data_IF_376613042423
#
_entry.id   IF_376613042423
#
_cell.length_a   1.000
_cell.length_b   1.000
_cell.length_c   1.000
_cell.angle_alpha   90.00
_cell.angle_beta   90.00
_cell.angle_gamma   90.00
#
_symmetry.space_group_name_H-M   'P 1'
#
loop_
_entity.id
_entity.type
_entity.pdbx_description
1 polymer ?
#
# COMPACT_ATOMS: atom_id res chain seq x y z
N UNK A 1 -29.05 -6.73 60.89
CA UNK A 1 -27.85 -7.47 60.33
C UNK A 1 -28.00 -7.37 58.98
N UNK A 2 -29.16 -7.86 58.64
CA UNK A 2 -29.17 -8.17 56.64
C UNK A 2 -29.10 -6.85 55.71
N UNK A 3 -29.58 -5.63 56.52
CA UNK A 3 -28.92 -4.50 55.49
C UNK A 3 -27.65 -3.93 55.31
N UNK A 4 -26.68 -4.27 56.14
CA UNK A 4 -24.89 -4.21 55.74
C UNK A 4 -24.69 -5.07 54.70
N UNK A 5 -24.96 -6.43 54.83
CA UNK A 5 -24.59 -7.50 53.80
C UNK A 5 -25.30 -7.04 52.26
N UNK A 6 -26.81 -6.46 52.28
CA UNK A 6 -27.31 -5.61 51.10
C UNK A 6 -26.28 -4.95 50.19
N UNK A 7 -25.86 -4.26 51.15
CA UNK A 7 -24.64 -2.84 50.74
C UNK A 7 -23.31 -3.13 50.60
N UNK A 8 -22.78 -4.18 51.03
CA UNK A 8 -21.35 -4.80 51.01
C UNK A 8 -21.54 -5.74 49.44
N UNK A 9 -22.98 -5.85 49.00
CA UNK A 9 -23.21 -7.08 47.51
C UNK A 9 -23.27 -5.35 46.17
N UNK A 10 -23.94 -4.64 46.94
CA UNK A 10 -23.59 -3.39 46.06
C UNK A 10 -23.30 -2.79 45.49
N UNK A 11 -21.91 -2.79 46.60
CA UNK A 11 -20.70 -1.59 45.81
C UNK A 11 -19.69 -2.93 45.45
N UNK A 12 -19.30 -4.00 46.00
CA UNK A 12 -19.15 -5.67 44.51
C UNK A 12 -19.26 -5.19 43.44
N UNK A 13 -20.79 -5.09 43.16
CA UNK A 13 -20.90 -5.44 41.74
C UNK A 13 -20.73 -3.70 41.30
N UNK A 14 -20.81 -3.11 41.86
CA UNK A 14 -20.31 -1.75 41.40
C UNK A 14 -19.02 -1.35 40.99
N UNK A 15 -18.13 -1.74 41.89
CA UNK A 15 -16.72 -2.30 41.30
C UNK A 15 -15.81 -3.36 40.23
N UNK A 16 -17.44 -4.15 40.11
CA UNK A 16 -16.94 -4.96 38.60
C UNK A 16 -17.16 -4.17 37.34
N UNK A 17 -18.69 -3.35 37.43
CA UNK A 17 -18.53 -2.39 36.42
C UNK A 17 -17.78 -1.33 36.53
N UNK A 18 -17.02 -0.43 37.22
CA UNK A 18 -15.82 0.37 37.13
C UNK A 18 -14.81 -0.64 36.11
N UNK A 19 -14.81 -1.44 37.05
CA UNK A 19 -13.57 -2.65 36.11
C UNK A 19 -14.19 -2.65 34.52
N UNK A 20 -15.01 -3.61 34.08
CA UNK A 20 -15.60 -3.55 33.10
C UNK A 20 -15.26 -1.96 31.89
N UNK A 21 -15.81 -1.09 32.66
CA UNK A 21 -15.62 0.19 31.94
C UNK A 21 -14.00 0.72 31.75
N UNK A 22 -12.87 0.19 32.81
CA UNK A 22 -11.82 0.48 32.17
C UNK A 22 -11.14 -0.70 31.35
N UNK A 23 -11.32 -1.51 31.83
CA UNK A 23 -11.43 -2.71 30.31
C UNK A 23 -11.94 -1.68 28.72
N UNK A 24 -13.06 -1.78 28.73
CA UNK A 24 -13.58 -0.97 27.75
C UNK A 24 -12.91 0.35 27.41
N UNK A 25 -12.54 0.82 27.85
CA UNK A 25 -11.58 2.29 27.67
C UNK A 25 -9.69 1.44 26.92
N UNK A 26 -9.52 0.43 27.96
CA UNK A 26 -8.36 0.18 27.19
C UNK A 26 -8.18 -0.35 26.13
N UNK A 27 -9.31 -0.88 25.52
CA UNK A 27 -9.55 -1.73 24.13
C UNK A 27 -9.97 -0.55 23.04
N UNK A 28 -10.61 0.73 23.70
CA UNK A 28 -10.88 1.39 22.50
C UNK A 28 -9.50 2.14 22.32
N UNK A 29 -8.53 2.42 23.47
CA UNK A 29 -7.33 2.65 22.70
C UNK A 29 -6.09 2.14 21.98
N UNK A 30 -6.34 0.34 22.56
CA UNK A 30 -5.97 -0.44 21.67
C UNK A 30 -7.06 -0.34 19.97
N UNK A 31 -7.68 -0.44 20.09
CA UNK A 31 -8.63 0.06 18.56
C UNK A 31 -7.84 1.05 17.58
N UNK A 32 -7.90 2.19 18.58
CA UNK A 32 -7.25 3.49 17.79
C UNK A 32 -5.63 3.30 17.60
N UNK A 33 -4.98 2.73 17.53
CA UNK A 33 -3.78 1.74 17.24
C UNK A 33 -4.02 1.16 16.37
N UNK A 34 -4.52 0.32 15.80
CA UNK A 34 -5.05 -0.98 14.81
C UNK A 34 -5.72 0.00 13.73
N UNK A 35 -6.11 0.89 14.37
CA UNK A 35 -7.03 2.19 13.03
C UNK A 35 -5.68 2.82 12.18
N UNK A 36 -4.80 3.54 13.08
CA UNK A 36 -3.42 4.08 12.66
C UNK A 36 -3.01 3.53 12.12
N UNK A 37 -2.31 2.04 12.09
CA UNK A 37 -1.66 1.17 11.20
C UNK A 37 -2.38 1.01 10.27
N UNK A 38 -3.78 0.64 10.26
CA UNK A 38 -4.52 0.47 8.88
C UNK A 38 -4.08 1.64 7.95
N UNK A 39 -4.86 2.76 8.39
CA UNK A 39 -4.21 4.14 7.35
C UNK A 39 -2.88 4.36 6.96
N UNK A 40 -2.01 3.84 7.68
CA UNK A 40 -0.48 3.90 7.25
C UNK A 40 -0.44 2.37 6.14
N UNK A 41 -0.40 1.34 6.26
CA UNK A 41 -0.64 0.41 5.41
C UNK A 41 -1.35 0.97 4.28
N UNK A 42 -2.23 1.49 4.11
CA UNK A 42 -3.48 1.87 2.78
C UNK A 42 -2.63 2.62 2.33
N UNK A 43 -2.32 3.84 2.85
CA UNK A 43 -1.16 4.95 2.03
C UNK A 43 0.20 3.91 1.69
N UNK A 44 0.46 3.60 2.26
CA UNK A 44 1.71 2.27 1.62
C UNK A 44 1.21 1.69 0.47
N UNK A 45 0.27 0.75 0.52
CA UNK A 45 -0.37 0.30 -0.72
C UNK A 45 -0.45 1.38 -1.78
N UNK A 46 -1.16 2.04 -1.58
CA UNK A 46 -1.74 3.66 -2.79
C UNK A 46 -0.25 4.07 -2.87
N UNK A 47 0.53 4.64 -2.23
CA UNK A 47 1.60 6.01 -2.51
C UNK A 47 2.79 5.34 -3.13
N UNK A 48 3.05 3.93 -2.24
CA UNK A 48 4.45 3.35 -2.31
C UNK A 48 4.31 2.40 -3.46
N UNK A 49 3.54 1.27 -3.51
CA UNK A 49 3.32 0.06 -4.34
C UNK A 49 2.54 0.22 -5.76
N UNK A 50 1.02 1.00 -5.38
CA UNK A 50 0.26 1.03 -6.81
C UNK A 50 1.05 2.29 -7.53
N UNK A 51 1.02 3.22 -7.23
CA UNK A 51 2.07 4.61 -7.90
C UNK A 51 3.12 4.21 -8.52
N UNK A 52 3.71 3.85 -7.82
CA UNK A 52 5.13 3.07 -8.34
C UNK A 52 5.14 1.80 -9.03
N UNK A 53 4.10 1.24 -8.92
CA UNK A 53 3.76 0.04 -10.07
C UNK A 53 3.52 0.51 -11.68
N UNK A 54 2.46 1.59 -11.06
CA UNK A 54 1.97 2.41 -12.56
C UNK A 54 3.42 2.94 -12.98
N UNK A 55 4.10 3.74 -12.59
CA UNK A 55 5.41 4.08 -12.71
C UNK A 55 6.15 3.51 -13.49
N UNK A 56 6.42 2.25 -13.16
CA UNK A 56 7.33 1.49 -13.53
C UNK A 56 6.59 0.95 -14.88
N UNK A 57 5.55 0.51 -14.86
CA UNK A 57 4.86 0.44 -16.19
C UNK A 57 4.50 1.50 -17.51
N UNK A 58 4.64 2.60 -17.01
CA UNK A 58 4.91 3.57 -18.10
C UNK A 58 6.03 4.06 -18.58
N UNK A 59 7.02 3.87 -17.93
CA UNK A 59 8.60 3.54 -17.93
C UNK A 59 8.74 2.50 -19.06
N UNK A 60 8.53 1.43 -18.93
CA UNK A 60 8.55 0.04 -19.90
C UNK A 60 7.45 0.53 -21.09
N UNK A 61 6.57 1.12 -21.33
CA UNK A 61 5.07 1.76 -22.49
C UNK A 61 6.29 2.55 -23.01
N UNK A 62 7.12 3.43 -22.33
CA UNK A 62 7.76 4.66 -23.22
C UNK A 62 9.34 4.16 -24.22
N UNK A 63 9.45 3.21 -23.31
CA UNK A 63 11.09 2.66 -23.95
C UNK A 63 10.67 1.52 -24.75
N UNK A 64 9.31 0.66 -24.85
CA UNK A 64 8.60 -0.47 -25.78
C UNK A 64 8.65 0.83 -27.05
N UNK A 65 7.64 1.82 -26.81
CA UNK A 65 7.58 3.07 -27.93
C UNK A 65 9.22 3.61 -28.91
N UNK A 66 9.73 3.45 -27.84
CA UNK A 66 11.10 4.32 -28.44
C UNK A 66 11.82 3.33 -29.32
N UNK A 67 11.69 1.94 -29.00
CA UNK A 67 12.33 0.76 -29.73
C UNK A 67 11.80 0.69 -30.73
N UNK A 68 10.24 1.08 -30.86
CA UNK A 68 9.69 0.95 -31.98
C UNK A 68 10.09 1.89 -33.35
N UNK A 69 9.94 2.70 -32.47
CA UNK A 69 10.58 4.35 -33.36
C UNK A 69 11.69 4.37 -33.76
N UNK A 70 12.84 3.47 -33.20
CA UNK A 70 14.53 3.21 -33.67
C UNK A 70 13.97 2.40 -34.65
N UNK A 71 13.40 0.91 -34.37
CA UNK A 71 13.08 0.47 -36.01
C UNK A 71 12.26 0.86 -37.25
N UNK A 72 11.65 1.93 -37.45
CA UNK A 72 11.30 3.02 -38.28
C UNK A 72 11.59 3.31 -38.70
N UNK A 73 13.00 4.52 -37.56
CA UNK A 73 14.12 5.19 -37.91
C UNK A 73 15.25 4.62 -38.77
N UNK A 74 15.35 3.19 -37.88
CA UNK A 74 16.31 2.33 -39.24
C UNK A 74 15.65 2.17 -40.86
N UNK A 75 14.15 1.91 -41.09
CA UNK A 75 13.82 1.40 -42.55
C UNK A 75 13.19 2.83 -43.06
N UNK A 76 13.35 3.97 -42.17
CA UNK A 76 12.64 5.38 -43.53
C UNK A 76 13.92 5.54 -43.81
N UNK A 77 13.83 6.22 -45.01
CA UNK A 77 14.11 7.04 -46.28
C UNK A 77 13.77 8.76 -46.19
N UNK A 78 12.81 8.40 -45.46
CA UNK A 78 12.39 10.29 -45.36
C UNK A 78 13.19 11.26 -44.12
N UNK A 79 13.51 11.79 -44.89
CA UNK A 79 14.33 12.94 -43.77
C UNK A 79 13.58 13.91 -42.79
N UNK A 80 12.32 13.87 -42.98
CA UNK A 80 10.80 14.55 -42.54
C UNK A 80 10.89 13.41 -41.44
N UNK A 81 10.34 12.48 -41.20
CA UNK A 81 10.26 11.08 -40.83
C UNK A 81 11.74 11.07 -39.53
N UNK A 82 12.79 11.39 -40.15
CA UNK A 82 13.84 10.78 -39.35
C UNK A 82 14.02 12.04 -37.85
N UNK A 83 13.13 13.44 -38.64
CA UNK A 83 13.30 14.01 -37.17
C UNK A 83 11.92 14.09 -36.47
N UNK A 84 11.24 13.63 -37.08
CA UNK A 84 9.51 13.15 -36.20
C UNK A 84 9.93 11.88 -35.08
N UNK A 85 10.67 11.52 -35.44
CA UNK A 85 10.89 10.11 -34.84
C UNK A 85 12.17 9.61 -33.54
N UNK A 86 13.12 10.64 -34.11
CA UNK A 86 14.25 11.23 -32.67
C UNK A 86 13.62 11.71 -32.01
N UNK A 87 12.45 13.07 -32.24
CA UNK A 87 11.73 14.13 -31.24
C UNK A 87 10.74 13.07 -30.16
N UNK A 88 10.34 12.16 -30.86
CA UNK A 88 9.48 10.69 -29.95
C UNK A 88 10.45 10.46 -28.91
N UNK A 89 11.08 9.72 -29.46
CA UNK A 89 12.19 8.96 -28.53
C UNK A 89 12.82 9.74 -27.73
N UNK A 90 13.52 11.12 -27.72
CA UNK A 90 13.76 12.39 -26.91
C UNK A 90 13.07 12.82 -25.71
N UNK A 91 11.79 12.34 -26.25
CA UNK A 91 10.45 12.86 -25.31
C UNK A 91 10.10 11.99 -24.48
N UNK A 92 10.46 10.92 -24.81
CA UNK A 92 9.83 9.84 -24.15
C UNK A 92 10.94 9.32 -22.98
N UNK A 93 12.12 9.48 -23.36
CA UNK A 93 13.40 9.20 -22.46
C UNK A 93 13.51 10.35 -21.23
N UNK A 94 12.92 11.89 -21.58
CA UNK A 94 12.83 12.68 -20.90
C UNK A 94 11.86 12.45 -19.66
N UNK A 95 10.80 12.07 -19.95
CA UNK A 95 9.46 11.71 -19.43
C UNK A 95 9.77 10.29 -18.79
N UNK A 96 10.64 9.23 -19.27
CA UNK A 96 11.16 7.74 -18.24
C UNK A 96 12.12 8.68 -17.25
N UNK A 97 12.83 9.49 -17.71
CA UNK A 97 13.93 10.09 -16.75
C UNK A 97 13.73 10.69 -15.16
N UNK A 98 12.33 11.61 -15.54
CA UNK A 98 11.35 12.32 -14.86
C UNK A 98 10.51 11.42 -13.70
N UNK A 99 10.06 10.26 -14.53
CA UNK A 99 9.30 9.30 -13.55
C UNK A 99 9.88 8.49 -13.04
N UNK A 100 11.31 7.99 -13.35
CA UNK A 100 12.60 7.27 -12.77
C UNK A 100 13.16 7.56 -11.62
N UNK A 101 13.30 9.54 -11.62
CA UNK A 101 13.87 10.36 -10.44
C UNK A 101 12.65 10.63 -9.46
N UNK A 102 11.11 10.29 -9.64
CA UNK A 102 10.30 10.66 -8.96
C UNK A 102 10.02 9.06 -8.08
N UNK A 103 10.14 8.07 -8.64
CA UNK A 103 10.46 6.89 -8.21
C UNK A 103 11.66 6.16 -7.51
N UNK A 104 13.03 6.67 -7.83
CA UNK A 104 13.91 6.80 -6.36
C UNK A 104 13.61 7.21 -4.86
N UNK A 105 12.77 8.70 -5.06
CA UNK A 105 12.19 8.85 -4.44
C UNK A 105 11.74 8.67 -3.22
N UNK A 106 11.15 7.22 -3.29
CA UNK A 106 10.58 6.46 -2.49
C UNK A 106 10.67 5.77 -1.60
N UNK A 107 10.06 5.23 -0.75
CA UNK A 107 10.70 4.12 0.21
C UNK A 107 10.93 2.98 -0.43
N UNK A 108 12.55 2.53 -0.83
CA UNK A 108 12.31 1.14 -1.31
C UNK A 108 13.45 0.47 -0.38
N UNK A 109 12.93 -1.08 -0.55
CA UNK A 109 13.18 -2.32 0.12
C UNK A 109 14.89 -2.87 -0.49
N UNK A 110 15.08 -3.25 0.23
CA UNK A 110 16.50 -4.31 -0.09
C UNK A 110 16.64 -4.56 -1.87
N UNK A 111 15.34 -5.64 -2.04
CA UNK A 111 15.61 -5.76 -3.43
C UNK A 111 14.77 -5.01 -4.09
N UNK A 112 14.50 -3.97 -4.04
CA UNK A 112 14.20 -2.49 -4.77
C UNK A 112 14.96 -2.29 -5.38
N UNK A 113 16.57 -2.03 -4.53
CA UNK A 113 17.68 -1.25 -4.58
C UNK A 113 18.59 -2.04 -5.66
N UNK A 114 18.85 -3.35 -5.59
CA UNK A 114 19.38 -4.05 -6.30
C UNK A 114 18.53 -4.26 -7.97
N UNK A 115 17.57 -4.44 -7.92
CA UNK A 115 17.11 -4.48 -9.07
C UNK A 115 16.76 -3.23 -9.93
N UNK A 116 16.77 -2.35 -8.82
CA UNK A 116 17.04 -0.74 -9.61
C UNK A 116 18.30 -0.13 -10.29
N UNK A 117 19.36 -0.77 -9.40
CA UNK A 117 20.63 -0.43 -10.04
C UNK A 117 20.82 -1.27 -11.06
N UNK A 118 20.28 -2.84 -11.64
CA UNK A 118 20.41 -3.27 -12.67
C UNK A 118 19.58 -2.76 -13.48
N UNK A 119 18.26 -2.06 -13.73
CA UNK A 119 17.78 -1.02 -14.31
C UNK A 119 17.86 -0.01 -14.86
N UNK A 120 19.32 0.71 -13.83
CA UNK A 120 19.78 2.19 -14.33
C UNK A 120 20.98 1.44 -15.52
N UNK A 121 21.81 0.40 -14.75
CA UNK A 121 22.92 0.02 -15.72
C UNK A 121 22.07 -0.19 -17.29
N UNK A 122 21.80 -0.95 -17.19
CA UNK A 122 21.01 -1.63 -18.59
C UNK A 122 20.32 -0.70 -19.37
N UNK A 123 19.62 0.16 -18.53
CA UNK A 123 18.55 1.22 -19.20
C UNK A 123 20.18 2.10 -19.84
N UNK A 124 20.97 2.58 -19.53
CA UNK A 124 22.19 3.12 -20.16
C UNK A 124 22.67 2.72 -21.36
N UNK A 125 23.12 1.21 -20.72
CA UNK A 125 23.82 0.81 -22.00
C UNK A 125 22.45 0.42 -23.60
N UNK A 126 21.48 0.31 -22.92
CA UNK A 126 20.72 0.42 -24.14
C UNK A 126 20.24 1.50 -24.76
N UNK A 127 20.33 2.94 -24.04
CA UNK A 127 20.22 4.40 -24.74
C UNK A 127 21.46 4.31 -25.19
N UNK A 128 22.55 3.90 -25.09
CA UNK A 128 24.07 4.27 -25.62
C UNK A 128 23.55 3.62 -27.03
N UNK A 129 23.09 2.35 -26.71
CA UNK A 129 23.11 1.51 -28.33
C UNK A 129 22.10 2.55 -29.45
N UNK A 130 21.01 2.43 -28.35
CA UNK A 130 19.51 3.65 -29.45
C UNK A 130 20.21 4.84 -29.96
N UNK A 131 21.38 5.73 -29.02
CA UNK A 131 21.73 6.78 -29.50
C UNK A 131 22.78 6.64 -30.67
N UNK A 132 23.68 5.50 -30.86
CA UNK A 132 24.73 5.18 -31.64
C UNK A 132 24.00 4.88 -32.84
N UNK A 133 23.12 4.02 -33.01
CA UNK A 133 21.91 3.66 -34.18
C UNK A 133 21.20 5.07 -35.10
N UNK A 134 20.91 5.56 -34.11
CA UNK A 134 20.12 6.95 -34.66
C UNK A 134 21.29 7.49 -35.18
N UNK A 135 21.85 7.52 -35.17
CA UNK A 135 23.24 8.37 -35.60
C UNK A 135 23.49 7.94 -37.15
N UNK A 136 24.03 6.22 -36.79
CA UNK A 136 24.28 5.69 -38.07
C UNK A 136 23.46 5.16 -38.81
N UNK A 137 22.08 5.25 -38.87
CA UNK A 137 20.59 5.65 -39.79
C UNK A 137 20.31 6.27 -40.49
N UNK A 138 21.28 7.34 -40.62
CA UNK A 138 21.13 8.95 -41.10
C UNK A 138 21.95 8.69 -42.72
N UNK A 139 23.23 8.26 -42.00
CA UNK A 139 24.16 7.80 -43.57
C UNK A 139 24.72 6.71 -43.98
N UNK A 140 24.65 5.64 -43.47
CA UNK A 140 24.64 4.31 -43.67
C UNK A 140 23.88 3.08 -44.13
N UNK A 141 24.83 1.95 -44.77
CA UNK A 141 23.87 1.02 -45.19
C UNK A 141 22.95 0.30 -44.35
N UNK A 142 21.29 0.97 -44.45
CA UNK A 142 20.38 0.13 -43.89
C UNK A 142 20.25 -1.35 -43.94
N UNK A 143 20.71 -2.01 -45.04
CA UNK A 143 20.40 -3.32 -44.64
C UNK A 143 21.72 -4.14 -43.49
N UNK A 144 22.68 -3.40 -43.74
CA UNK A 144 23.70 -3.96 -42.60
C UNK A 144 23.46 -3.29 -41.12
N UNK A 145 22.84 -2.13 -41.24
CA UNK A 145 22.04 -1.66 -39.79
C UNK A 145 20.80 -2.17 -39.02
N UNK A 146 20.32 -2.68 -40.01
CA UNK A 146 18.59 -3.75 -39.73
C UNK A 146 19.49 -5.05 -39.03
N UNK A 147 20.59 -5.75 -39.62
CA UNK A 147 20.91 -6.93 -39.01
C UNK A 147 21.62 -6.51 -37.63
N UNK A 148 21.98 -5.46 -37.59
CA UNK A 148 23.34 -5.15 -36.42
C UNK A 148 21.85 -5.16 -35.26
N UNK A 149 21.06 -4.34 -35.48
CA UNK A 149 19.15 -3.86 -34.68
C UNK A 149 19.09 -5.22 -34.20
N UNK A 150 18.79 -6.31 -35.22
CA UNK A 150 18.20 -7.14 -34.97
C UNK A 150 18.78 -8.50 -33.78
N UNK A 151 19.94 -7.96 -33.64
CA UNK A 151 21.15 -8.97 -32.98
C UNK A 151 21.39 -8.07 -32.19
N UNK A 152 21.70 -7.39 -32.12
CA UNK A 152 22.28 -6.47 -30.36
C UNK A 152 21.48 -5.44 -29.77
N UNK A 153 20.33 -4.74 -30.79
CA UNK A 153 19.20 -4.35 -30.46
C UNK A 153 18.29 -4.54 -29.28
N UNK A 154 17.68 -5.88 -30.39
CA UNK A 154 17.11 -6.85 -29.35
C UNK A 154 17.25 -7.69 -27.96
N UNK A 155 18.50 -7.74 -28.07
CA UNK A 155 19.35 -8.23 -27.26
C UNK A 155 19.39 -7.40 -25.82
N UNK A 156 19.89 -5.91 -26.23
CA UNK A 156 19.68 -5.00 -24.93
C UNK A 156 18.54 -5.14 -24.55
N UNK A 157 17.67 -4.55 -25.81
CA UNK A 157 16.42 -4.56 -24.98
C UNK A 157 15.87 -5.53 -24.09
N UNK A 158 15.83 -6.74 -24.45
CA UNK A 158 15.61 -7.45 -23.56
C UNK A 158 16.64 -7.78 -22.25
N UNK A 159 17.40 -7.59 -22.15
CA UNK A 159 18.42 -7.43 -20.66
C UNK A 159 17.62 -6.11 -19.90
N UNK A 160 17.36 -5.26 -20.32
CA UNK A 160 16.85 -3.92 -19.80
C UNK A 160 15.46 -4.47 -20.05
N UNK A 161 14.80 -5.45 -19.98
CA UNK A 161 13.55 -5.25 -19.37
C UNK A 161 13.21 -6.55 -18.42
N UNK A 162 14.07 -7.55 -18.32
CA UNK A 162 14.06 -8.25 -17.25
C UNK A 162 14.31 -7.60 -15.37
N UNK A 163 15.16 -6.26 -15.43
CA UNK A 163 14.60 -5.90 -14.53
C UNK A 163 14.26 -4.81 -14.12
N UNK A 164 13.79 -4.32 -15.26
CA UNK A 164 12.35 -3.45 -15.35
C UNK A 164 10.94 -4.55 -14.58
N UNK A 165 10.87 -5.57 -15.25
CA UNK A 165 9.89 -6.65 -14.95
C UNK A 165 10.01 -7.24 -13.50
N UNK A 166 10.95 -6.86 -12.69
CA UNK A 166 11.73 -7.59 -11.60
C UNK A 166 10.60 -6.45 -10.50
N UNK A 167 11.65 -4.97 -10.72
CA UNK A 167 10.79 -4.16 -10.35
C UNK A 167 8.90 -3.76 -10.22
N UNK A 168 8.51 -4.69 -11.61
CA UNK A 168 7.37 -3.89 -10.89
C UNK A 168 7.05 -5.37 -10.09
N UNK A 169 7.30 -6.80 -10.59
CA UNK A 169 7.08 -7.82 -9.22
C UNK A 169 7.17 -7.54 -8.30
N UNK A 170 8.08 -6.73 -7.93
CA UNK A 170 8.55 -6.63 -6.22
C UNK A 170 7.30 -5.48 -5.57
N UNK A 171 6.61 -4.90 -7.06
CA UNK A 171 5.66 -3.45 -6.19
C UNK A 171 4.36 -4.82 -5.61
N UNK A 172 3.85 -6.17 -6.57
CA UNK A 172 2.90 -6.49 -6.30
C UNK A 172 3.18 -7.48 -4.98
N UNK A 173 4.56 -8.10 -4.78
CA UNK A 173 4.89 -8.70 -4.15
C UNK A 173 4.86 -7.93 -2.32
N UNK A 174 5.17 -6.75 -2.07
CA UNK A 174 5.23 -6.06 -1.01
C UNK A 174 3.87 -5.60 -0.89
N UNK A 175 3.47 -5.43 -1.53
CA UNK A 175 1.91 -4.54 -1.58
C UNK A 175 0.97 -6.23 -1.13
N UNK A 176 1.38 -6.83 -1.41
CA UNK A 176 0.86 -8.26 -0.84
C UNK A 176 1.02 -8.50 0.49
N UNK A 177 2.66 -8.48 1.08
CA UNK A 177 2.54 -8.57 2.25
C UNK A 177 1.88 -7.59 3.12
N UNK A 178 1.82 -6.41 2.55
CA UNK A 178 1.21 -4.70 3.17
C UNK A 178 -0.34 -5.30 3.37
N UNK A 179 -0.87 -6.05 2.40
CA UNK A 179 -2.36 -6.17 2.89
C UNK A 179 -2.82 -7.57 3.43
N UNK A 180 -1.79 -8.93 3.81
CA UNK A 180 -2.07 -9.83 4.62
C UNK A 180 -1.49 -9.29 6.21
N UNK A 181 -0.87 -8.44 6.21
CA UNK A 181 -0.38 -8.02 7.59
C UNK A 181 -1.29 -6.81 8.35
N UNK A 182 -1.98 -6.03 7.23
CA UNK A 182 -3.71 -5.44 6.83
C UNK A 182 -4.67 -6.47 7.85
N UNK A 183 -4.97 -7.60 6.94
CA UNK A 183 -6.12 -8.25 7.26
C UNK A 183 -6.17 -8.86 8.73
N UNK A 184 -4.33 -8.88 9.03
CA UNK A 184 -4.33 -9.88 10.52
C UNK A 184 -4.91 -8.37 11.26
N UNK A 185 -4.67 -7.06 11.23
CA UNK A 185 -4.80 -6.12 12.42
C UNK A 185 -6.35 -5.96 12.27
N UNK A 186 -7.15 -6.33 10.44
CA UNK A 186 -8.41 -6.01 10.82
C UNK A 186 -8.78 -7.17 11.37
N UNK A 187 -8.74 -8.27 11.57
CA UNK A 187 -9.28 -9.63 12.34
C UNK A 187 -9.33 -9.01 13.87
N UNK A 188 -7.87 -8.62 14.45
CA UNK A 188 -7.62 -8.33 15.49
C UNK A 188 -8.75 -7.32 16.17
N UNK A 189 -8.92 -5.95 15.07
CA UNK A 189 -10.04 -5.27 15.62
C UNK A 189 -11.59 -5.87 15.92
N UNK A 190 -11.74 -6.25 14.96
CA UNK A 190 -13.36 -6.86 14.94
C UNK A 190 -13.36 -7.81 16.34
N UNK A 191 -12.54 -8.51 16.70
CA UNK A 191 -12.32 -9.31 17.67
C UNK A 191 -12.49 -8.41 18.98
N UNK A 192 -11.59 -7.64 18.88
CA UNK A 192 -11.44 -6.35 20.10
C UNK A 192 -12.87 -5.86 20.04
N UNK A 193 -13.68 -5.44 19.21
CA UNK A 193 -15.10 -4.64 18.82
C UNK A 193 -16.18 -5.56 19.33
N UNK A 194 -16.03 -7.15 18.93
CA UNK A 194 -17.02 -7.66 19.40
C UNK A 194 -17.27 -8.38 21.10
N UNK A 195 -15.94 -8.01 21.41
CA UNK A 195 -15.69 -8.48 23.10
C UNK A 195 -16.08 -6.85 23.50
N UNK A 196 -15.77 -6.10 23.37
CA UNK A 196 -16.06 -4.48 23.78
C UNK A 196 -17.84 -5.11 23.54
N UNK A 197 -18.83 -5.39 22.64
CA UNK A 197 -20.20 -5.23 22.30
C UNK A 197 -20.54 -6.28 23.55
N UNK A 198 -20.06 -6.72 24.02
CA UNK A 198 -20.30 -8.13 24.97
C UNK A 198 -20.40 -7.45 26.42
N UNK A 199 -19.01 -6.87 26.80
CA UNK A 199 -19.06 -5.95 27.80
C UNK A 199 -19.75 -4.55 27.71
N UNK A 200 -19.99 -4.30 26.76
CA UNK A 200 -21.25 -3.29 27.24
C UNK A 200 -23.07 -4.09 27.42
N UNK A 201 -22.99 -4.87 27.05
CA UNK A 201 -24.65 -5.99 26.91
C UNK A 201 -24.33 -6.13 28.54
N UNK A 202 -23.39 -6.74 29.15
CA UNK A 202 -22.95 -6.83 30.73
C UNK A 202 -23.33 -6.19 31.58
N UNK A 203 -22.47 -5.00 31.07
CA UNK A 203 -22.50 -3.69 31.92
C UNK A 203 -24.20 -3.01 31.92
N UNK A 204 -25.11 -2.58 30.56
CA UNK A 204 -25.79 -2.52 30.76
C UNK A 204 -26.89 -3.45 31.85
N UNK A 205 -27.05 -4.87 31.64
CA UNK A 205 -27.55 -5.58 32.66
C UNK A 205 -27.35 -5.82 33.64
N UNK A 206 -26.38 -5.99 34.05
CA UNK A 206 -25.99 -5.38 35.89
C UNK A 206 -25.52 -3.94 36.38
N UNK A 207 -26.07 -3.06 35.51
CA UNK A 207 -26.35 -1.42 35.92
C UNK A 207 -28.34 -1.41 36.05
N UNK A 208 -28.80 -2.50 35.62
CA UNK A 208 -29.91 -2.08 35.62
C UNK A 208 -30.39 -3.35 36.74
N UNK A 209 -29.72 -4.90 36.60
CA UNK A 209 -29.78 -5.19 38.46
C UNK A 209 -29.74 -4.13 39.10
N UNK A 210 -28.87 -3.68 39.97
CA UNK A 210 -28.50 -2.90 40.94
C UNK A 210 -29.96 -1.76 40.81
N UNK A 211 -30.27 -1.28 39.73
CA UNK A 211 -31.11 -0.34 40.17
C UNK A 211 -32.78 -0.74 40.26
N UNK A 212 -33.06 -2.33 40.29
CA UNK A 212 -34.47 -2.62 40.58
C UNK A 212 -34.19 -3.34 42.28
N UNK A 213 -32.76 -3.88 42.32
CA UNK A 213 -31.89 -4.14 43.42
C UNK A 213 -32.09 -2.94 44.62
N UNK A 214 -32.14 -1.42 44.05
CA UNK A 214 -31.89 -0.53 44.85
C UNK A 214 -33.89 0.20 45.52
N UNK A 215 -34.78 -0.32 44.89
CA UNK A 215 -36.07 0.31 44.92
C UNK A 215 -36.70 -0.72 45.64
N UNK A 216 -36.28 -1.87 46.03
CA UNK A 216 -36.88 -3.06 47.07
C UNK A 216 -36.66 -2.19 48.34
N UNK A 217 -35.90 -1.60 48.80
CA UNK A 217 -35.51 -1.41 50.30
C UNK A 217 -36.39 0.00 51.03
N UNK A 218 -36.84 1.07 49.56
CA UNK A 218 -37.74 2.34 50.43
C UNK A 218 -39.30 1.88 50.30
N UNK A 219 -39.75 0.59 50.19
CA UNK A 219 -41.03 0.18 50.42
C UNK A 219 -41.50 -0.94 51.87
N UNK A 220 -40.94 -0.13 53.09
CA UNK A 220 -41.18 -1.08 54.03
C UNK A 220 -42.84 0.04 54.53
N UNK A 221 -44.02 -0.43 54.62
CA UNK A 221 -45.45 0.14 55.10
C UNK A 221 -44.92 0.43 56.40
N UNK A 222 -45.14 1.76 56.57
CA UNK A 222 -45.56 1.85 57.90
C UNK A 222 -47.08 1.93 58.67
N UNK A 223 -46.39 0.55 59.89
CA UNK A 223 -47.61 0.70 60.63
C UNK A 223 -48.39 1.70 61.29
N UNK A 224 -49.16 2.61 60.18
CA UNK A 224 -50.20 3.60 61.16
C UNK A 224 -50.84 3.18 62.14
N UNK A 225 -50.25 2.76 63.50
CA UNK A 225 -51.33 2.46 64.61
C UNK A 225 -51.69 3.89 65.13
N UNK A 226 -53.73 3.60 64.65
CA UNK A 226 -54.60 4.62 64.79
C UNK A 226 -55.10 4.08 66.06
N UNK A 227 -55.12 4.87 67.08
CA UNK A 227 -55.69 5.36 68.23
C UNK A 227 -57.16 4.94 68.40
#
# INVERSE_FOLDING_TARGET
>A
MKWIFALKEKIKMAFILIFIAGVIILFNVLMKSNVSGLEASMKSIYSDRLVAGATISTIIELNYQNHLQLEEHIHTTSAEKYSMLEAGIRRNNKEADSLLTAFKKTVLVAQEKEALDEFVQTNLMYRKFQNDMLGLSREGDKTSMYDQYLQKGNRLFQQWLIPAHQLSRIQISVGEDIYKASQLKIHGAQVISTVEAALVIVMLAGSYALMIASNTIINKPQKFWLN
#
